data_IF_852743893516
#
_entry.id   IF_852743893516
#
_cell.length_a   1.000
_cell.length_b   1.000
_cell.length_c   1.000
_cell.angle_alpha   90.00
_cell.angle_beta   90.00
_cell.angle_gamma   90.00
#
_symmetry.space_group_name_H-M   'P 1'
#
loop_
_entity.id
_entity.type
_entity.pdbx_description
1 polymer ?
#
# COMPACT_ATOMS: atom_id res chain seq x y z
N UNK A 1 -2.28 72.27 21.26
CA UNK A 1 -3.28 71.54 21.29
C UNK A 1 -3.36 70.25 20.12
N UNK A 2 -3.02 70.73 18.90
CA UNK A 2 -2.98 69.93 17.93
C UNK A 2 -2.39 68.84 17.80
N UNK A 3 -0.65 69.46 17.90
CA UNK A 3 0.21 68.52 17.62
C UNK A 3 0.26 66.57 18.30
N UNK A 4 -0.11 66.94 19.35
CA UNK A 4 -0.43 65.74 20.22
C UNK A 4 -1.59 64.56 19.79
N UNK A 5 -2.60 65.39 19.62
CA UNK A 5 -3.56 64.34 19.02
C UNK A 5 -3.72 63.61 17.59
N UNK A 6 -2.10 64.31 16.51
CA UNK A 6 -1.67 63.92 15.36
C UNK A 6 -0.60 62.28 15.66
N UNK A 7 0.37 62.89 17.03
CA UNK A 7 1.08 61.99 17.15
C UNK A 7 0.18 60.67 17.81
N UNK A 8 -0.85 60.70 18.75
CA UNK A 8 -1.31 59.27 19.07
C UNK A 8 -2.21 58.88 18.23
N UNK A 9 -2.32 59.75 16.94
CA UNK A 9 -3.40 58.64 16.01
C UNK A 9 -2.11 57.77 15.30
N UNK A 10 -0.63 58.33 14.87
CA UNK A 10 -0.14 57.55 14.44
C UNK A 10 0.74 56.31 14.77
N UNK A 11 0.75 56.97 16.39
CA UNK A 11 1.14 55.63 17.23
C UNK A 11 0.01 54.34 17.44
N UNK A 12 -1.20 54.84 17.29
CA UNK A 12 -2.07 54.29 17.22
C UNK A 12 -2.41 53.42 15.65
N UNK A 13 -2.44 54.04 14.82
CA UNK A 13 -2.28 53.32 13.35
C UNK A 13 -1.53 52.03 13.45
N UNK A 14 0.38 52.44 13.83
CA UNK A 14 1.40 51.64 13.95
C UNK A 14 0.96 50.38 14.72
N UNK A 15 0.20 50.64 15.30
CA UNK A 15 0.11 49.37 16.71
C UNK A 15 -1.09 48.28 15.75
N UNK A 16 -2.07 48.91 15.75
CA UNK A 16 -3.04 48.01 14.76
C UNK A 16 -2.16 47.36 14.02
N UNK A 17 -1.46 48.24 12.63
CA UNK A 17 -0.93 46.74 11.79
C UNK A 17 -0.02 45.76 12.22
N UNK A 18 0.41 45.71 13.85
CA UNK A 18 1.25 45.05 14.30
C UNK A 18 0.52 43.82 14.65
N UNK A 19 -0.76 43.91 15.25
CA UNK A 19 -1.71 43.29 15.58
C UNK A 19 -2.32 42.08 14.30
N UNK A 20 -2.24 42.57 13.39
CA UNK A 20 -2.28 41.74 11.89
C UNK A 20 -1.58 40.32 11.40
N UNK A 21 -0.50 39.78 12.38
CA UNK A 21 0.41 39.01 11.93
C UNK A 21 0.30 37.84 12.69
N UNK A 22 -0.68 37.29 13.42
CA UNK A 22 -0.57 36.49 14.61
C UNK A 22 -1.88 34.90 13.94
N UNK A 23 -2.21 35.05 13.03
CA UNK A 23 -3.29 33.96 12.31
C UNK A 23 -2.72 33.01 11.61
N UNK A 24 -1.63 32.03 12.73
CA UNK A 24 -0.93 30.79 12.17
C UNK A 24 -2.10 30.00 12.41
N UNK A 25 -2.75 29.58 11.26
CA UNK A 25 -3.34 28.34 10.78
C UNK A 25 -2.20 27.11 11.52
N UNK A 26 -2.90 26.39 11.89
CA UNK A 26 -2.28 25.50 12.86
C UNK A 26 -1.36 24.22 11.12
N UNK A 27 -0.71 23.65 11.15
CA UNK A 27 0.33 23.05 9.79
C UNK A 27 -0.45 22.00 9.73
N UNK A 28 -1.76 21.57 8.84
CA UNK A 28 -1.91 20.31 9.24
C UNK A 28 -1.11 18.88 8.96
N UNK A 29 -1.38 18.30 10.01
CA UNK A 29 -0.82 16.84 10.55
C UNK A 29 -1.14 15.87 9.55
N UNK A 30 0.13 15.11 9.47
CA UNK A 30 -0.32 14.41 8.45
C UNK A 30 -1.05 12.79 9.04
N UNK A 31 -1.86 12.59 8.31
CA UNK A 31 -2.47 11.26 8.79
C UNK A 31 -1.87 9.57 7.86
N UNK A 32 -1.51 8.45 9.49
CA UNK A 32 -0.54 7.59 8.54
C UNK A 32 -2.13 6.54 8.16
N UNK A 33 -1.99 5.68 7.90
CA UNK A 33 -2.28 4.29 7.50
C UNK A 33 -1.61 2.99 7.08
N UNK A 34 -1.98 1.50 8.20
CA UNK A 34 -1.66 0.88 7.65
C UNK A 34 -2.39 0.09 6.36
N UNK A 35 -1.94 -1.38 6.16
CA UNK A 35 -2.64 -2.23 5.20
C UNK A 35 -2.89 -3.50 5.98
N UNK A 36 -3.74 -3.48 6.23
CA UNK A 36 -4.02 -4.43 7.49
C UNK A 36 -4.94 -5.29 6.85
N UNK A 37 -4.60 -6.85 5.65
CA UNK A 37 -5.34 -7.33 5.02
C UNK A 37 -6.41 -8.33 6.06
N UNK A 38 -7.92 -8.88 6.06
CA UNK A 38 -8.47 -9.94 6.68
C UNK A 38 -7.58 -11.21 6.57
N UNK A 39 -7.09 -11.86 7.47
CA UNK A 39 -6.78 -13.39 7.95
C UNK A 39 -7.20 -13.97 6.61
N UNK A 40 -5.83 -14.92 6.03
CA UNK A 40 -6.25 -16.22 5.21
C UNK A 40 -6.66 -17.28 5.82
N UNK A 41 -8.06 -17.89 5.18
CA UNK A 41 -8.15 -19.30 5.67
C UNK A 41 -7.07 -19.94 4.99
N UNK A 42 -7.39 -21.16 5.72
CA UNK A 42 -6.30 -22.52 5.64
C UNK A 42 -6.73 -23.03 4.72
N UNK A 43 -5.79 -23.73 3.23
CA UNK A 43 -6.32 -24.50 2.86
C UNK A 43 -6.37 -25.90 2.51
N UNK A 44 -7.09 -27.03 2.09
CA UNK A 44 -7.39 -28.54 2.38
C UNK A 44 -6.07 -29.14 2.20
N UNK A 45 -5.36 -28.38 1.00
CA UNK A 45 -4.25 -29.59 0.69
C UNK A 45 -3.07 -29.01 0.34
N UNK A 46 -2.17 -29.29 1.29
CA UNK A 46 -0.46 -28.58 1.82
C UNK A 46 0.58 -29.30 0.57
N UNK A 47 1.16 -28.51 0.24
CA UNK A 47 2.16 -29.03 -0.77
C UNK A 47 3.53 -28.99 0.70
N UNK A 48 3.91 -30.43 -0.10
CA UNK A 48 5.36 -30.99 0.97
C UNK A 48 6.71 -30.19 0.88
N UNK A 49 6.56 -29.35 0.05
CA UNK A 49 7.75 -28.29 -0.10
C UNK A 49 7.82 -27.16 0.79
N UNK A 50 8.85 -26.67 1.33
CA UNK A 50 9.19 -25.05 2.00
C UNK A 50 9.49 -24.42 0.87
N UNK A 51 8.61 -22.91 1.09
CA UNK A 51 8.41 -21.58 0.32
C UNK A 51 9.46 -20.76 1.11
N UNK A 52 10.12 -19.79 0.46
CA UNK A 52 10.19 -18.46 1.47
C UNK A 52 9.85 -17.35 0.43
N UNK A 53 9.18 -16.37 1.11
CA UNK A 53 9.02 -14.71 0.23
C UNK A 53 10.57 -14.16 -0.34
N UNK A 54 10.73 -14.04 -1.06
CA UNK A 54 11.69 -13.45 -1.76
C UNK A 54 11.51 -11.89 -2.13
N UNK A 55 11.64 -11.12 -3.10
CA UNK A 55 11.45 -9.38 -2.85
C UNK A 55 10.51 -9.46 -3.50
N UNK A 56 9.58 -8.33 -2.79
CA UNK A 56 8.64 -7.42 -2.98
C UNK A 56 8.54 -6.08 -3.86
N UNK A 57 8.82 -6.07 -4.75
CA UNK A 57 8.96 -4.39 -5.39
C UNK A 57 7.78 -3.98 -5.93
N UNK A 58 7.63 -2.74 -6.06
CA UNK A 58 6.66 -1.66 -6.38
C UNK A 58 6.75 -0.94 -7.18
N UNK A 59 5.69 -0.79 -8.14
CA UNK A 59 6.21 0.35 -9.29
C UNK A 59 6.18 1.35 -8.82
N UNK A 60 7.03 2.06 -9.81
CA UNK A 60 8.22 3.60 -9.72
C UNK A 60 7.04 4.51 -9.26
N UNK A 61 6.02 4.99 -10.15
CA UNK A 61 4.65 5.94 -9.28
C UNK A 61 4.11 5.66 -7.71
N UNK A 62 4.15 4.41 -7.27
CA UNK A 62 3.71 3.49 -5.87
C UNK A 62 4.71 3.33 -4.70
N UNK A 63 5.92 3.98 -5.04
CA UNK A 63 7.03 3.58 -4.29
C UNK A 63 6.84 4.16 -3.07
N UNK A 64 6.60 5.75 -3.10
CA UNK A 64 6.68 6.25 -1.83
C UNK A 64 5.54 5.97 -0.86
N UNK A 65 5.73 6.59 0.50
CA UNK A 65 4.36 6.44 1.49
C UNK A 65 3.19 6.93 0.87
N UNK A 66 3.57 8.27 -0.01
CA UNK A 66 2.47 9.10 -0.35
C UNK A 66 1.41 8.35 -1.17
N UNK A 67 -0.23 8.38 -0.27
CA UNK A 67 -1.42 8.24 -1.33
C UNK A 67 -0.98 8.55 -2.93
N UNK A 68 -1.45 7.59 -3.70
CA UNK A 68 -1.75 7.93 -5.08
C UNK A 68 -3.04 8.19 -5.85
N UNK A 69 -3.27 9.34 -6.55
CA UNK A 69 -5.05 9.39 -6.83
C UNK A 69 -4.67 9.11 -8.69
N UNK A 70 -5.50 8.49 -9.24
CA UNK A 70 -5.12 8.88 -10.46
C UNK A 70 -7.05 9.92 -10.55
N UNK A 71 -6.70 10.95 -11.31
CA UNK A 71 -7.93 12.17 -11.81
C UNK A 71 -8.08 12.03 -13.31
N UNK A 72 -7.59 11.46 -14.58
CA UNK A 72 -7.75 11.50 -15.14
C UNK A 72 -6.75 10.53 -15.97
N UNK A 73 -6.78 10.44 -17.25
CA UNK A 73 -6.07 9.06 -18.17
C UNK A 73 -4.75 8.96 -18.08
N UNK A 74 -3.89 10.08 -17.50
CA UNK A 74 -2.59 10.74 -17.45
C UNK A 74 -2.02 11.32 -16.45
N UNK A 75 -3.26 12.18 -15.58
CA UNK A 75 -3.09 12.33 -14.48
C UNK A 75 -3.21 11.53 -13.42
N UNK A 76 -1.71 11.59 -12.55
CA UNK A 76 -1.93 11.05 -11.19
C UNK A 76 -1.26 12.07 -10.12
N UNK A 77 -1.80 12.20 -9.25
CA UNK A 77 -1.90 13.88 -7.96
C UNK A 77 -1.18 12.59 -6.48
N UNK A 78 0.04 13.08 -5.86
CA UNK A 78 0.08 12.45 -4.75
C UNK A 78 -0.50 13.34 -3.16
N UNK A 79 -1.28 12.90 -2.55
CA UNK A 79 -1.70 13.46 -1.38
C UNK A 79 -0.90 13.35 0.09
N UNK A 80 -1.08 14.76 -0.14
CA UNK A 80 0.01 15.40 1.43
C UNK A 80 -0.19 15.16 2.09
N UNK A 81 -1.51 14.97 2.42
CA UNK A 81 -1.96 14.80 4.05
C UNK A 81 -1.77 13.23 4.70
N UNK A 82 -2.41 12.20 3.57
CA UNK A 82 -2.36 10.70 3.78
C UNK A 82 -1.09 10.11 3.09
N UNK A 83 -0.86 8.93 4.43
CA UNK A 83 0.60 8.38 3.93
C UNK A 83 0.41 7.23 4.22
N UNK A 84 1.01 6.20 3.89
CA UNK A 84 1.04 4.65 4.51
C UNK A 84 2.52 4.89 5.79
N UNK A 85 2.43 4.38 6.78
CA UNK A 85 3.05 4.60 7.93
C UNK A 85 4.39 4.40 7.57
N UNK A 86 4.64 3.58 6.21
CA UNK A 86 6.23 3.20 5.71
C UNK A 86 6.03 2.78 4.55
N UNK A 87 7.02 2.46 3.96
CA UNK A 87 6.76 2.30 2.64
C UNK A 87 5.54 1.18 2.29
N UNK A 88 5.06 0.87 0.80
CA UNK A 88 4.22 0.27 0.66
C UNK A 88 4.89 -1.35 0.18
N UNK A 89 5.97 -1.31 0.14
CA UNK A 89 6.39 -2.54 -0.10
C UNK A 89 6.87 -3.80 1.44
N UNK A 90 7.52 -3.05 1.91
CA UNK A 90 7.57 -3.69 3.23
C UNK A 90 6.25 -4.19 3.69
N UNK A 91 5.38 -3.17 3.79
CA UNK A 91 3.89 -3.43 4.13
C UNK A 91 3.31 -4.38 3.21
N UNK A 92 3.42 -4.86 2.27
CA UNK A 92 2.59 -5.99 1.42
C UNK A 92 3.60 -7.32 1.78
N UNK A 93 4.96 -7.04 1.52
CA UNK A 93 5.79 -8.37 2.32
C UNK A 93 5.15 -9.05 3.28
N UNK A 94 5.06 -7.89 4.53
CA UNK A 94 4.91 -8.66 5.51
C UNK A 94 3.06 -9.55 5.52
N UNK A 95 1.94 -8.68 4.57
CA UNK A 95 1.57 -9.33 4.66
C UNK A 95 1.26 -10.75 3.60
N UNK A 96 2.23 -10.65 2.63
CA UNK A 96 2.12 -11.81 2.10
C UNK A 96 2.62 -13.14 2.86
N UNK A 97 4.06 -12.90 3.69
CA UNK A 97 4.35 -13.52 4.33
C UNK A 97 3.55 -14.02 5.35
N UNK A 98 2.61 -13.33 6.30
CA UNK A 98 1.74 -13.73 7.07
C UNK A 98 0.63 -14.77 6.04
N UNK A 99 0.26 -13.75 5.77
CA UNK A 99 -0.83 -15.58 4.53
C UNK A 99 -0.18 -16.47 4.23
N UNK A 100 1.21 -16.64 3.71
CA UNK A 100 1.78 -17.27 3.31
C UNK A 100 1.97 -18.74 4.59
N UNK A 101 2.11 -18.29 5.60
CA UNK A 101 2.08 -19.19 7.00
C UNK A 101 0.46 -19.77 7.38
N UNK A 102 -0.56 -18.51 7.48
CA UNK A 102 -1.92 -19.01 7.94
C UNK A 102 -2.33 -19.62 6.88
N UNK A 103 -2.56 -19.84 5.74
CA UNK A 103 -2.87 -20.95 4.58
C UNK A 103 -2.46 -21.83 4.89
N UNK A 104 -1.39 -22.25 5.32
CA UNK A 104 -1.04 -23.37 5.15
C UNK A 104 -0.44 -24.46 4.06
N UNK A 105 0.04 -23.78 2.89
CA UNK A 105 -0.06 -23.94 1.37
C UNK A 105 1.14 -24.35 1.37
N UNK A 106 2.09 -24.37 1.85
CA UNK A 106 3.60 -25.35 2.11
C UNK A 106 3.92 -25.44 3.33
N UNK A 107 4.59 -27.06 3.42
CA UNK A 107 4.69 -27.57 4.44
C UNK A 107 5.55 -26.83 5.68
N UNK A 108 6.31 -26.00 5.08
CA UNK A 108 7.00 -24.86 5.69
C UNK A 108 7.32 -23.47 5.22
N UNK A 109 6.90 -22.10 5.76
CA UNK A 109 7.30 -21.28 5.40
C UNK A 109 8.58 -20.69 5.97
N UNK A 110 9.69 -20.58 5.34
CA UNK A 110 11.04 -20.35 5.72
C UNK A 110 11.16 -18.83 5.93
N UNK A 111 11.01 -17.95 6.68
CA UNK A 111 11.95 -16.61 7.20
C UNK A 111 13.01 -16.04 6.11
N UNK A 112 12.74 -14.86 5.51
CA UNK A 112 13.95 -14.27 4.52
C UNK A 112 15.73 -14.59 5.22
N UNK A 113 16.60 -14.81 4.81
CA UNK A 113 17.92 -14.56 5.44
C UNK A 113 17.98 -15.80 6.00
N UNK A 114 17.09 -16.84 6.28
CA UNK A 114 17.70 -17.64 7.29
C UNK A 114 17.98 -18.92 6.62
N UNK A 115 19.29 -20.20 7.29
CA UNK A 115 19.32 -21.48 6.49
C UNK A 115 17.58 -22.10 6.93
N UNK A 116 17.76 -23.39 6.36
CA UNK A 116 18.25 -23.82 5.04
C UNK A 116 17.56 -22.61 3.45
N UNK A 117 18.05 -23.09 2.56
CA UNK A 117 17.46 -22.96 1.26
C UNK A 117 15.95 -23.49 1.01
N UNK A 118 15.36 -22.14 0.86
CA UNK A 118 13.68 -22.94 0.29
C UNK A 118 13.45 -23.99 -0.80
N UNK A 119 12.52 -24.84 -1.15
CA UNK A 119 12.49 -25.75 -2.21
C UNK A 119 11.73 -24.57 -3.10
N UNK A 120 11.54 -23.48 -2.80
CA UNK A 120 10.56 -22.35 -3.86
C UNK A 120 10.73 -20.82 -3.05
N UNK A 121 10.94 -19.93 -3.97
CA UNK A 121 11.01 -18.77 -3.93
C UNK A 121 9.77 -18.36 -4.45
N UNK A 122 9.12 -17.13 -3.89
CA UNK A 122 8.11 -16.48 -4.05
C UNK A 122 8.51 -14.79 -4.64
N UNK A 123 8.31 -14.16 -5.28
CA UNK A 123 8.68 -12.87 -5.34
C UNK A 123 6.99 -12.11 -5.63
N UNK A 124 7.02 -10.99 -5.69
CA UNK A 124 6.12 -10.20 -5.81
C UNK A 124 6.32 -8.69 -6.95
N UNK A 125 5.16 -8.78 -7.42
CA UNK A 125 5.24 -7.06 -8.35
C UNK A 125 4.50 -6.58 -7.99
N UNK A 126 4.01 -5.16 -7.46
CA UNK A 126 2.82 -4.50 -7.59
C UNK A 126 2.98 -3.42 -8.41
N UNK A 127 2.06 -3.53 -9.36
CA UNK A 127 1.92 -2.63 -10.50
C UNK A 127 0.79 -1.57 -10.49
N UNK A 128 0.20 -1.85 -9.68
CA UNK A 128 -0.60 -0.75 -9.48
C UNK A 128 -1.10 -0.75 -7.76
N UNK A 129 -1.50 0.24 -7.16
CA UNK A 129 -1.58 0.92 -5.87
C UNK A 129 -2.07 2.34 -6.11
N UNK A 130 -3.55 2.84 -6.30
CA UNK A 130 -4.07 4.08 -6.38
C UNK A 130 -5.66 4.00 -6.00
N UNK A 131 -5.78 5.40 -5.20
CA UNK A 131 -7.60 5.90 -6.09
C UNK A 131 -7.70 6.18 -6.96
N UNK A 132 -8.46 5.72 -7.76
CA UNK A 132 -9.10 6.22 -8.87
C UNK A 132 -10.87 6.83 -8.70
N UNK A 133 -9.96 8.19 -8.95
CA UNK A 133 -11.08 9.14 -8.88
C UNK A 133 -11.65 9.56 -10.39
N UNK A 134 -11.45 8.94 -11.72
CA UNK A 134 -11.73 9.51 -12.84
C UNK A 134 -13.09 9.89 -13.44
N UNK A 135 -14.00 8.61 -12.48
CA UNK A 135 -15.40 8.82 -12.49
C UNK A 135 -15.69 8.97 -10.91
N UNK A 136 -15.94 10.81 -10.81
CA UNK A 136 -16.52 10.56 -9.38
C UNK A 136 -17.79 10.21 -8.69
N UNK A 137 -18.75 9.25 -9.60
CA UNK A 137 -19.74 9.06 -9.36
C UNK A 137 -19.78 7.25 -8.93
N UNK A 138 -18.32 6.56 -9.53
CA UNK A 138 -17.59 5.20 -9.08
C UNK A 138 -16.10 5.52 -8.81
N UNK A 139 -15.82 6.05 -7.58
CA UNK A 139 -14.43 6.46 -7.10
C UNK A 139 -13.92 4.89 -6.86
N UNK A 140 -12.70 4.52 -7.21
CA UNK A 140 -12.15 3.35 -6.89
C UNK A 140 -11.01 3.14 -6.08
N UNK A 141 -10.46 2.22 -5.71
CA UNK A 141 -9.18 1.56 -5.05
C UNK A 141 -8.63 0.28 -6.12
N UNK A 142 -7.51 1.08 -6.54
CA UNK A 142 -6.95 -0.17 -7.66
C UNK A 142 -5.80 -0.94 -6.98
N UNK A 143 -5.66 -2.31 -7.32
CA UNK A 143 -4.60 -3.20 -6.81
C UNK A 143 -3.97 -3.87 -7.52
N UNK A 144 -3.06 -4.12 -8.37
CA UNK A 144 -2.67 -5.08 -9.32
C UNK A 144 -1.66 -5.47 -8.94
N UNK A 145 -1.06 -7.24 -8.47
CA UNK A 145 0.04 -8.08 -8.12
C UNK A 145 -0.23 -8.72 -8.97
N UNK A 146 1.67 -8.93 -9.20
CA UNK A 146 1.94 -10.52 -10.28
C UNK A 146 3.08 -10.79 -8.87
N UNK A 147 2.99 -12.26 -9.21
CA UNK A 147 3.63 -13.27 -8.28
C UNK A 147 4.15 -13.95 -9.30
N UNK A 148 5.19 -14.43 -8.75
CA UNK A 148 6.38 -15.10 -9.45
C UNK A 148 6.92 -16.25 -8.85
N UNK A 149 6.83 -17.64 -8.65
CA UNK A 149 7.21 -19.12 -8.07
C UNK A 149 8.36 -19.24 -8.99
N UNK A 150 9.95 -19.43 -8.11
CA UNK A 150 10.57 -19.51 -8.84
C UNK A 150 11.41 -20.72 -7.78
N UNK A 151 12.77 -21.81 -8.56
CA UNK A 151 13.44 -22.92 -7.77
C UNK A 151 15.21 -22.07 -7.54
N UNK A 152 15.49 -22.52 -6.64
CA UNK A 152 16.95 -21.96 -6.54
C UNK A 152 17.76 -22.93 -7.92
N UNK A 153 17.20 -23.83 -8.15
CA UNK A 153 18.11 -24.89 -9.08
C UNK A 153 17.80 -24.50 -10.54
N UNK A 154 17.03 -23.40 -10.97
CA UNK A 154 16.17 -23.67 -12.20
C UNK A 154 16.16 -21.77 -11.95
N UNK A 155 17.51 -21.11 -12.50
CA UNK A 155 17.64 -20.12 -12.87
C UNK A 155 16.98 -19.07 -13.71
N UNK A 156 16.48 -20.21 -14.85
CA UNK A 156 16.13 -19.70 -16.14
C UNK A 156 15.03 -18.63 -16.15
N UNK A 157 14.09 -19.20 -15.44
CA UNK A 157 12.18 -18.86 -15.47
C UNK A 157 11.52 -19.51 -14.52
N UNK A 158 10.39 -18.06 -13.84
CA UNK A 158 9.68 -18.43 -12.65
C UNK A 158 9.16 -20.07 -13.26
N UNK A 159 8.80 -20.93 -12.30
CA UNK A 159 8.03 -22.24 -12.72
C UNK A 159 6.31 -21.79 -12.72
N UNK A 160 6.12 -20.52 -11.98
CA UNK A 160 4.83 -20.47 -11.96
C UNK A 160 4.49 -18.80 -12.06
N UNK A 161 3.63 -18.31 -12.68
CA UNK A 161 3.55 -16.94 -12.05
C UNK A 161 1.82 -16.43 -12.94
N UNK A 162 1.41 -15.51 -12.09
CA UNK A 162 -0.09 -14.89 -12.08
C UNK A 162 -0.11 -13.75 -11.90
N UNK A 163 -0.61 -12.99 -12.55
CA UNK A 163 -1.46 -11.66 -12.15
C UNK A 163 -2.48 -11.92 -11.64
N UNK A 164 -2.65 -10.73 -10.45
CA UNK A 164 -4.10 -10.11 -9.77
C UNK A 164 -4.57 -8.80 -9.94
N UNK A 165 -5.58 -8.26 -9.96
CA UNK A 165 -6.40 -7.31 -10.07
C UNK A 165 -7.39 -7.29 -9.16
N UNK A 166 -7.57 -5.90 -8.82
CA UNK A 166 -8.40 -5.76 -7.73
C UNK A 166 -9.16 -4.33 -7.79
N UNK A 167 -10.30 -3.87 -8.01
CA UNK A 167 -11.03 -2.91 -8.69
C UNK A 167 -12.23 -2.87 -7.24
N UNK A 168 -12.09 -1.92 -5.85
CA UNK A 168 -13.23 -1.74 -5.03
C UNK A 168 -13.25 -0.71 -5.44
N UNK A 169 -14.90 -0.68 -5.39
CA UNK A 169 -15.69 0.45 -5.02
C UNK A 169 -15.71 1.55 -4.05
N UNK A 170 -15.82 2.69 -4.23
CA UNK A 170 -15.56 3.14 -2.59
C UNK A 170 -16.60 3.87 -2.38
N UNK A 171 -17.34 3.48 -1.51
CA UNK A 171 -18.50 4.73 -0.93
C UNK A 171 -18.67 5.85 -0.59
N UNK A 172 -17.16 6.40 -0.27
CA UNK A 172 -16.71 7.88 -0.04
C UNK A 172 -15.65 8.31 -0.12
N UNK A 173 -15.27 9.08 -0.91
CA UNK A 173 -13.69 9.48 -1.26
C UNK A 173 -13.00 9.55 0.18
N UNK A 174 -12.61 9.37 0.39
CA UNK A 174 -11.56 9.42 2.24
C UNK A 174 -9.87 8.70 2.13
N UNK A 175 -8.83 9.01 2.34
CA UNK A 175 -8.10 8.27 2.58
C UNK A 175 -8.08 7.28 3.46
N UNK A 176 -9.19 7.21 5.01
CA UNK A 176 -9.58 5.70 5.36
C UNK A 176 -10.50 4.76 4.59
N UNK A 177 -11.57 5.24 3.88
CA UNK A 177 -12.07 4.50 2.76
C UNK A 177 -11.17 3.59 1.89
N UNK A 178 -10.06 4.54 1.17
CA UNK A 178 -9.26 3.95 0.22
C UNK A 178 -7.87 2.82 1.02
N UNK A 179 -7.66 3.35 2.18
CA UNK A 179 -6.47 2.08 2.96
C UNK A 179 -7.45 0.71 3.48
N UNK A 180 -8.56 0.64 3.74
CA UNK A 180 -9.61 -0.08 4.03
C UNK A 180 -9.81 -1.10 2.96
N UNK A 181 -9.89 -0.51 1.86
CA UNK A 181 -10.51 -0.73 0.44
C UNK A 181 -9.65 -1.72 0.03
N UNK A 182 -7.86 -0.74 -0.46
CA UNK A 182 -6.64 -1.54 -0.69
C UNK A 182 -6.54 -2.90 0.13
N UNK A 183 -6.65 -2.93 1.70
CA UNK A 183 -6.32 -3.85 2.60
C UNK A 183 -7.65 -4.77 2.56
N UNK A 184 -8.52 -4.47 2.56
CA UNK A 184 -9.54 -5.72 1.70
C UNK A 184 -9.53 -6.20 0.69
N UNK A 185 -8.79 -5.45 -0.42
CA UNK A 185 -8.52 -5.97 -1.95
C UNK A 185 -7.05 -6.80 -2.00
N UNK A 186 -6.21 -6.43 -0.97
CA UNK A 186 -5.08 -7.80 -0.82
C UNK A 186 -5.20 -8.74 -0.28
N UNK A 187 -5.85 -8.74 0.94
CA UNK A 187 -6.86 -10.22 1.65
C UNK A 187 -7.88 -10.52 0.30
N UNK A 188 -8.16 -10.27 -0.09
CA UNK A 188 -8.73 -10.92 -1.81
C UNK A 188 -7.56 -11.58 -2.56
N UNK A 189 -6.97 -11.10 -2.48
CA UNK A 189 -5.48 -11.31 -3.60
C UNK A 189 -4.91 -12.56 -2.97
N UNK A 190 -4.34 -12.33 -2.05
CA UNK A 190 -3.43 -13.48 -0.82
C UNK A 190 -4.42 -14.28 -0.87
N UNK A 191 -5.69 -14.59 -0.37
CA UNK A 191 -6.59 -15.60 -0.13
C UNK A 191 -6.56 -16.64 -1.60
N UNK A 192 -7.04 -16.05 -2.87
CA UNK A 192 -7.03 -16.37 -4.03
C UNK A 192 -5.64 -17.18 -4.36
N UNK A 193 -4.64 -16.27 -4.04
CA UNK A 193 -3.17 -16.48 -4.14
C UNK A 193 -2.76 -18.05 -3.60
N UNK A 194 -3.50 -18.38 -2.45
CA UNK A 194 -2.70 -19.41 -1.32
C UNK A 194 -4.17 -20.62 -2.30
N UNK A 195 -5.76 -20.85 -2.95
CA UNK A 195 -5.93 -21.16 -3.42
C UNK A 195 -5.22 -22.02 -4.57
N UNK A 196 -4.23 -21.10 -5.39
CA UNK A 196 -3.85 -21.30 -6.94
C UNK A 196 -2.76 -21.73 -5.88
N UNK A 197 -1.76 -21.46 -5.32
CA UNK A 197 -0.54 -22.37 -5.07
C UNK A 197 -0.79 -23.53 -4.30
N UNK A 198 -2.31 -23.60 -3.62
CA UNK A 198 -2.31 -25.07 -3.51
C UNK A 198 -2.72 -26.24 -4.26
N UNK A 199 -3.27 -25.67 -5.58
CA UNK A 199 -3.98 -26.34 -6.47
C UNK A 199 -2.64 -26.66 -7.68
N UNK A 200 -1.31 -26.22 -7.75
CA UNK A 200 -0.37 -26.36 -8.49
C UNK A 200 0.44 -27.56 -7.47
N UNK A 201 0.97 -28.39 -8.84
CA UNK A 201 1.56 -29.66 -8.26
C UNK A 201 2.82 -29.31 -8.97
N UNK A 202 3.79 -28.48 -7.94
CA UNK A 202 5.49 -28.14 -7.81
C UNK A 202 6.06 -29.53 -7.69
N UNK A 203 6.29 -30.12 -9.30
CA UNK A 203 7.49 -31.42 -8.86
C UNK A 203 8.46 -30.53 -7.83
N UNK A 204 8.98 -31.99 -7.50
CA UNK A 204 10.52 -31.83 -6.95
C UNK A 204 11.85 -31.89 -7.34
#
# INVERSE_FOLDING_TARGET
MTRHFASAFLVAAVAATLAGCSITRPSPVKQMYLLEPPAVAAVAQTSPLSARLGTVTVAAPYRERTFVVREADLRFETDFYHEYVVAPAPLIAEAIASALVQSNVFARVIPPGTPPEADLTIDAFVGALYADNRDPKAPGAELAITFYVSRPDRAVAPVWSKAYHRRATLSTVSAATYAAAQSASLGDILGELSRDLAAQRFAR
#
